data_IF_563551142286
#
_entry.id   IF_563551142286
#
_cell.length_a   1.000
_cell.length_b   1.000
_cell.length_c   1.000
_cell.angle_alpha   90.00
_cell.angle_beta   90.00
_cell.angle_gamma   90.00
#
_symmetry.space_group_name_H-M   'P 1'
#
loop_
_entity.id
_entity.type
_entity.pdbx_description
1 polymer ?
#
# COMPACT_ATOMS: atom_id res chain seq x y z
N UNK A 1 22.59 -40.10 -35.29
CA UNK A 1 22.40 -41.55 -34.24
C UNK A 1 22.37 -40.76 -32.96
N UNK A 2 20.88 -40.99 -32.22
CA UNK A 2 21.00 -40.32 -31.23
C UNK A 2 21.70 -41.07 -29.50
N UNK A 3 22.33 -40.21 -28.55
CA UNK A 3 22.17 -40.64 -27.30
C UNK A 3 22.21 -39.83 -26.62
N UNK A 4 21.23 -39.75 -25.96
CA UNK A 4 20.25 -38.58 -24.56
C UNK A 4 21.21 -39.39 -23.82
N UNK A 5 22.30 -38.32 -22.66
CA UNK A 5 22.37 -38.39 -21.68
C UNK A 5 21.35 -38.99 -20.69
N UNK A 6 21.70 -39.69 -19.40
CA UNK A 6 21.02 -40.40 -18.51
C UNK A 6 20.53 -39.22 -17.84
N UNK A 7 19.19 -39.20 -17.84
CA UNK A 7 18.12 -38.86 -16.69
C UNK A 7 18.55 -39.76 -15.31
N UNK A 8 18.87 -38.66 -14.50
CA UNK A 8 19.38 -39.40 -12.79
C UNK A 8 18.21 -39.40 -12.53
N UNK A 9 16.99 -40.48 -12.62
CA UNK A 9 15.97 -40.38 -11.24
C UNK A 9 16.26 -39.93 -10.19
N UNK A 10 16.14 -39.32 -9.33
CA UNK A 10 15.68 -38.76 -7.92
C UNK A 10 14.96 -39.65 -7.52
N UNK A 11 14.43 -40.61 -7.15
CA UNK A 11 13.82 -41.52 -6.08
C UNK A 11 13.14 -40.95 -5.04
N UNK A 12 11.77 -40.13 -5.53
CA UNK A 12 11.20 -39.57 -4.23
C UNK A 12 10.84 -39.91 -3.27
N UNK A 13 11.35 -40.16 -1.84
CA UNK A 13 11.31 -40.75 -0.58
C UNK A 13 9.91 -40.35 0.03
N UNK A 14 8.58 -41.05 -0.31
CA UNK A 14 7.62 -40.69 0.21
C UNK A 14 7.61 -41.24 1.69
N UNK A 15 6.97 -40.70 2.36
CA UNK A 15 5.75 -40.85 3.43
C UNK A 15 6.41 -39.69 5.11
N UNK A 16 5.88 -38.61 5.17
CA UNK A 16 4.77 -38.45 6.15
C UNK A 16 4.12 -37.14 6.36
N UNK A 17 2.84 -37.72 5.88
CA UNK A 17 1.65 -36.59 6.05
C UNK A 17 1.41 -36.65 7.64
N UNK A 18 2.32 -35.77 8.53
CA UNK A 18 1.39 -35.06 10.10
C UNK A 18 0.05 -34.35 9.59
N UNK A 19 -1.44 -35.34 10.06
CA UNK A 19 -2.35 -34.88 9.76
C UNK A 19 -2.66 -33.84 11.37
N UNK A 20 -2.08 -32.73 11.21
CA UNK A 20 -2.51 -31.65 12.08
C UNK A 20 -4.23 -31.65 11.75
N UNK A 21 -5.26 -31.93 12.69
CA UNK A 21 -6.48 -31.46 13.06
C UNK A 21 -6.35 -30.68 13.48
N UNK A 22 -6.47 -29.46 12.66
CA UNK A 22 -6.69 -27.82 13.57
C UNK A 22 -7.92 -27.51 13.38
N UNK A 23 -8.82 -28.23 14.95
CA UNK A 23 -10.11 -27.88 15.37
C UNK A 23 -10.31 -26.01 15.22
N UNK A 24 -11.10 -26.25 14.00
CA UNK A 24 -11.24 -24.13 14.12
C UNK A 24 -11.46 -23.97 15.15
N UNK A 25 -11.66 -22.82 15.80
CA UNK A 25 -12.07 -21.67 16.75
C UNK A 25 -13.06 -21.73 16.12
N UNK A 26 -14.40 -22.01 16.05
CA UNK A 26 -15.79 -21.35 15.77
C UNK A 26 -16.18 -20.31 16.71
N UNK A 27 -15.69 -19.25 16.13
CA UNK A 27 -15.29 -17.69 16.18
C UNK A 27 -16.74 -17.64 16.32
N UNK A 28 -17.46 -17.07 17.31
CA UNK A 28 -19.12 -16.64 17.50
C UNK A 28 -19.00 -15.89 16.23
N UNK A 29 -20.10 -15.72 15.90
CA UNK A 29 -20.58 -14.86 15.05
C UNK A 29 -21.49 -13.77 15.94
N UNK A 30 -20.14 -12.47 16.03
CA UNK A 30 -21.27 -11.61 16.75
C UNK A 30 -21.90 -10.96 15.72
N UNK A 31 -23.38 -11.44 16.28
CA UNK A 31 -24.19 -10.45 15.38
C UNK A 31 -23.96 -8.72 16.04
N UNK A 32 -23.73 -8.29 15.08
CA UNK A 32 -24.18 -6.32 15.06
C UNK A 32 -25.21 -6.30 14.82
N UNK A 33 -26.22 -6.26 15.95
CA UNK A 33 -27.34 -5.42 15.33
C UNK A 33 -27.37 -3.94 15.37
N UNK A 34 -26.93 -3.97 14.46
CA UNK A 34 -26.63 -2.46 13.66
C UNK A 34 -28.38 -1.82 13.84
N UNK A 35 -28.95 -1.03 15.17
CA UNK A 35 -29.94 0.23 15.32
C UNK A 35 -29.24 1.07 14.35
N UNK A 36 -30.29 1.12 13.52
CA UNK A 36 -30.15 2.75 12.58
C UNK A 36 -30.68 3.86 13.61
N UNK A 37 -29.62 4.36 14.56
CA UNK A 37 -30.20 5.81 14.76
C UNK A 37 -30.79 6.86 13.41
N UNK A 38 -31.88 7.68 13.78
CA UNK A 38 -32.12 8.35 13.20
C UNK A 38 -30.95 9.25 12.57
N UNK A 39 -31.05 9.32 11.41
CA UNK A 39 -29.71 10.38 10.81
C UNK A 39 -30.02 11.89 11.18
N UNK A 40 -31.16 11.94 11.58
CA UNK A 40 -31.20 13.20 11.91
C UNK A 40 -30.42 14.56 12.59
N UNK A 41 -30.52 13.70 14.08
CA UNK A 41 -29.46 14.62 15.47
C UNK A 41 -28.32 14.57 14.69
N UNK A 42 -27.27 13.85 13.85
CA UNK A 42 -25.75 14.15 13.72
C UNK A 42 -25.03 15.80 13.15
N UNK A 43 -26.46 16.22 12.48
CA UNK A 43 -26.52 17.41 11.83
C UNK A 43 -25.88 18.80 12.51
N UNK A 44 -26.73 18.76 13.85
CA UNK A 44 -26.67 19.87 14.58
C UNK A 44 -25.35 19.58 15.41
N UNK A 45 -24.36 18.23 15.98
CA UNK A 45 -23.41 18.58 16.64
C UNK A 45 -22.30 18.99 15.76
N UNK A 46 -21.99 19.07 14.06
CA UNK A 46 -20.95 19.73 13.40
C UNK A 46 -20.99 21.37 13.62
N UNK A 47 -22.34 22.32 14.26
CA UNK A 47 -22.19 23.68 14.11
C UNK A 47 -21.51 24.34 14.81
N UNK A 48 -20.25 24.24 15.78
CA UNK A 48 -19.94 25.16 16.15
C UNK A 48 -18.08 24.84 16.70
N UNK A 49 -17.45 24.91 15.78
CA UNK A 49 -16.40 24.80 15.45
C UNK A 49 -15.65 25.93 14.78
N UNK A 50 -15.72 26.98 15.43
CA UNK A 50 -15.10 28.63 15.10
C UNK A 50 -13.94 28.34 15.12
N UNK A 51 -13.54 28.25 14.07
CA UNK A 51 -12.07 28.03 13.90
C UNK A 51 -11.52 29.73 13.89
N UNK A 52 -10.55 29.91 14.60
CA UNK A 52 -9.80 31.47 14.80
C UNK A 52 -9.64 31.50 12.77
N UNK A 53 -9.94 32.53 12.65
CA UNK A 53 -9.36 33.13 11.02
C UNK A 53 -7.81 33.49 11.43
N UNK A 54 -6.98 32.55 10.75
CA UNK A 54 -5.53 32.77 10.98
C UNK A 54 -5.36 33.99 9.89
N UNK A 55 -4.64 34.92 10.54
CA UNK A 55 -4.49 36.47 9.19
C UNK A 55 -3.52 35.71 8.32
N UNK A 56 -3.56 35.26 6.97
CA UNK A 56 -2.76 34.89 6.25
C UNK A 56 -1.76 36.03 5.85
N UNK A 57 -0.61 36.58 6.19
CA UNK A 57 0.13 37.69 6.08
C UNK A 57 0.37 37.00 4.54
N UNK A 58 0.09 37.63 3.68
CA UNK A 58 0.15 37.89 1.93
C UNK A 58 1.70 37.95 2.35
N UNK A 59 2.71 37.10 1.95
CA UNK A 59 4.18 37.60 1.63
C UNK A 59 4.06 37.65 0.38
N UNK A 60 4.31 38.78 -0.35
CA UNK A 60 4.41 39.36 -1.49
C UNK A 60 6.03 38.48 -1.90
N UNK A 61 5.71 37.15 -2.46
CA UNK A 61 7.11 36.04 -2.98
C UNK A 61 7.49 37.59 -4.27
N UNK A 62 8.10 37.99 -4.65
CA UNK A 62 9.40 38.33 -5.73
C UNK A 62 9.02 37.39 -6.58
N UNK A 63 8.80 36.91 -7.19
CA UNK A 63 9.34 35.76 -8.14
C UNK A 63 10.54 36.40 -9.07
N UNK A 64 11.77 35.77 -8.70
CA UNK A 64 13.16 35.68 -9.83
C UNK A 64 12.74 35.04 -10.96
N UNK A 65 13.01 35.75 -12.24
CA UNK A 65 13.03 35.73 -13.66
C UNK A 65 13.67 33.82 -13.70
N UNK A 66 12.34 33.04 -14.44
CA UNK A 66 13.05 31.93 -14.61
C UNK A 66 14.03 31.92 -15.67
N UNK A 67 15.28 31.65 -15.38
CA UNK A 67 15.97 30.51 -15.63
C UNK A 67 16.34 29.44 -15.83
N UNK A 68 15.84 28.92 -17.20
CA UNK A 68 15.84 27.49 -17.37
C UNK A 68 17.25 26.50 -16.75
N UNK A 69 17.34 26.58 -15.79
CA UNK A 69 18.31 25.84 -15.21
C UNK A 69 17.63 24.14 -15.68
N UNK A 70 18.31 23.59 -16.26
CA UNK A 70 18.31 22.23 -16.44
C UNK A 70 18.03 21.30 -15.01
N UNK A 71 17.44 20.44 -14.77
CA UNK A 71 17.19 19.85 -13.74
C UNK A 71 18.69 18.81 -13.75
N UNK A 72 19.19 18.97 -13.84
CA UNK A 72 20.53 17.78 -13.22
C UNK A 72 19.92 16.72 -12.14
N UNK A 73 19.21 15.96 -12.98
CA UNK A 73 19.40 14.52 -12.65
C UNK A 73 20.28 13.81 -12.15
N UNK A 74 21.41 14.53 -11.04
CA UNK A 74 22.50 13.81 -10.28
C UNK A 74 21.98 12.78 -9.87
N UNK A 75 22.28 11.78 -10.18
CA UNK A 75 22.07 10.28 -9.48
C UNK A 75 22.55 10.35 -8.18
N UNK A 76 21.69 10.97 -7.59
CA UNK A 76 22.42 10.63 -5.28
C UNK A 76 23.07 9.20 -5.89
N UNK A 77 24.24 9.10 -6.06
CA UNK A 77 25.18 7.96 -5.58
C UNK A 77 25.30 8.34 -4.24
N UNK A 78 24.81 8.65 -3.42
CA UNK A 78 24.63 8.11 -1.96
C UNK A 78 24.31 6.86 -1.28
N UNK A 79 24.80 6.25 -1.22
CA UNK A 79 25.26 5.03 -0.64
C UNK A 79 24.40 5.17 1.05
N UNK A 80 23.17 4.97 0.86
CA UNK A 80 22.66 5.42 2.51
C UNK A 80 22.76 3.74 3.09
N UNK A 81 23.29 4.02 4.67
CA UNK A 81 23.22 3.25 5.63
C UNK A 81 21.73 3.25 5.70
N UNK A 82 21.20 2.09 5.00
CA UNK A 82 19.98 2.31 5.73
C UNK A 82 19.48 1.42 7.20
N UNK A 83 19.07 2.60 7.82
CA UNK A 83 18.65 2.09 9.13
C UNK A 83 17.30 0.99 8.90
N UNK A 84 16.84 0.52 10.04
CA UNK A 84 15.71 -0.91 9.64
C UNK A 84 14.44 0.22 9.83
N UNK A 85 14.25 1.36 10.26
CA UNK A 85 13.03 2.46 10.22
C UNK A 85 13.06 3.14 8.51
N UNK A 86 14.50 3.36 7.86
CA UNK A 86 14.09 3.73 6.65
C UNK A 86 13.65 2.66 5.45
N UNK A 87 14.19 1.19 6.17
CA UNK A 87 13.45 -0.21 5.39
C UNK A 87 11.98 -0.69 5.56
N UNK A 88 11.42 -0.11 6.88
CA UNK A 88 10.13 -0.54 7.11
C UNK A 88 9.39 0.82 6.35
N UNK A 89 9.39 1.75 6.24
CA UNK A 89 8.70 2.83 5.46
C UNK A 89 8.84 2.58 4.05
N UNK A 90 10.18 2.13 3.93
CA UNK A 90 10.07 2.02 1.83
C UNK A 90 9.35 0.73 2.22
N UNK A 91 9.25 -0.64 2.71
CA UNK A 91 8.39 -1.63 2.61
C UNK A 91 6.83 -1.27 2.28
N UNK A 92 6.67 -0.21 3.56
CA UNK A 92 5.55 0.05 3.70
C UNK A 92 4.95 0.58 2.20
N UNK A 93 5.23 1.44 2.00
CA UNK A 93 5.20 2.59 0.73
C UNK A 93 4.84 1.55 -0.53
N UNK A 94 6.02 0.11 -0.54
CA UNK A 94 5.94 0.02 -1.50
C UNK A 94 4.59 -1.36 -1.42
N UNK A 95 4.20 -1.61 -0.59
CA UNK A 95 3.19 -2.84 -0.12
C UNK A 95 2.38 -2.09 -0.33
N UNK A 96 2.01 -0.70 0.25
CA UNK A 96 0.25 0.00 -0.09
C UNK A 96 0.08 -0.02 -1.39
N UNK A 97 1.54 0.38 -2.23
CA UNK A 97 1.11 0.76 -3.76
C UNK A 97 0.89 -0.47 -3.87
N UNK A 98 1.01 -1.94 -3.98
CA UNK A 98 0.95 -3.21 -4.66
C UNK A 98 -0.28 -3.13 -4.48
N UNK A 99 -0.88 -3.24 -3.28
CA UNK A 99 -1.85 -3.40 -2.95
C UNK A 99 -3.37 -2.06 -3.91
N UNK A 100 -2.80 -0.61 -4.14
CA UNK A 100 -3.50 -0.09 -4.66
C UNK A 100 -3.50 -0.57 -6.42
N UNK A 101 -2.38 -1.37 -6.93
CA UNK A 101 -2.48 -1.70 -8.25
C UNK A 101 -3.11 -3.04 -8.52
N UNK A 102 -3.08 -3.33 -7.32
CA UNK A 102 -4.03 -4.63 -7.70
C UNK A 102 -5.65 -4.56 -7.42
N UNK A 103 -6.11 -3.33 -6.96
CA UNK A 103 -7.23 -3.03 -6.94
C UNK A 103 -7.55 -2.13 -8.04
N UNK A 104 -6.53 -1.48 -9.04
CA UNK A 104 -6.64 -0.89 -10.06
C UNK A 104 -6.48 -1.19 -11.43
N UNK A 105 -6.20 -2.34 -11.26
CA UNK A 105 -6.02 -3.44 -12.11
C UNK A 105 -6.85 -3.50 -13.45
N UNK A 106 -8.40 -3.99 -12.96
CA UNK A 106 -9.24 -4.49 -13.74
C UNK A 106 -9.86 -2.73 -14.67
N UNK A 107 -10.02 -1.71 -13.98
CA UNK A 107 -10.21 -0.30 -14.28
C UNK A 107 -9.03 -0.14 -15.55
N UNK A 108 -7.41 -0.33 -15.13
CA UNK A 108 -6.44 0.21 -15.77
C UNK A 108 -6.61 -0.86 -17.75
N UNK A 109 -6.88 -2.22 -16.96
CA UNK A 109 -7.23 -3.04 -18.28
C UNK A 109 -8.10 -2.35 -19.38
N UNK A 110 -9.53 -1.92 -18.70
CA UNK A 110 -10.70 -1.66 -19.31
C UNK A 110 -9.83 0.14 -20.38
N UNK A 111 -9.83 0.79 -19.32
CA UNK A 111 -9.18 1.98 -19.89
C UNK A 111 -7.81 1.82 -21.22
N UNK A 112 -7.44 0.67 -21.82
CA UNK A 112 -5.83 0.81 -21.92
C UNK A 112 -4.89 0.84 -21.77
N UNK A 113 -4.55 1.59 -20.15
CA UNK A 113 -3.75 1.89 -19.86
C UNK A 113 -3.04 1.25 -18.91
N UNK A 114 -2.69 -0.09 -19.00
CA UNK A 114 -1.83 -1.20 -18.97
C UNK A 114 -1.10 -2.31 -20.06
#
# INVERSE_FOLDING_TARGET
MLRFGLIRSMQMLSSRALSTSLVAPSALLRSVSHSPLPISQTMARMQTLQFPLSQTFHREVQVPLVTNVAEDVSEDNTIYMDSVLRKRRLKMKKHKLRKRRRNQRALKKRLGKL
#
